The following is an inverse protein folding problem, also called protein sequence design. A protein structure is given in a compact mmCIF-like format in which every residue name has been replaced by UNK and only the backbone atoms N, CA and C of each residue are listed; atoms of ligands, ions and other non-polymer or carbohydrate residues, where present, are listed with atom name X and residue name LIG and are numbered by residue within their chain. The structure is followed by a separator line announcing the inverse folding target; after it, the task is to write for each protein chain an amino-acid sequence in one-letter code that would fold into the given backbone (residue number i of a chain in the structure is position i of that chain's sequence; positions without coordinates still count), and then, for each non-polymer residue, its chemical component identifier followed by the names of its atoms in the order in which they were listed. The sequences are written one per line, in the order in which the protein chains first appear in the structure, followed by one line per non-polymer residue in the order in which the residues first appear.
data_IF_484031875675
#
_entry.id   IF_484031875675
#
_cell.length_a   1.000
_cell.length_b   1.000
_cell.length_c   1.000
_cell.angle_alpha   90.00
_cell.angle_beta   90.00
_cell.angle_gamma   90.00
#
_symmetry.space_group_name_H-M   'P 1'
#
loop_
_entity.id
_entity.type
_entity.pdbx_description
1 polymer ?
#
# COMPACT_ATOMS: atom_id res chain seq x y z
N UNK A 1 37.98 -7.00 -35.90
CA UNK A 1 38.09 -6.55 -34.85
C UNK A 1 37.47 -5.91 -34.35
N UNK A 2 36.77 -6.86 -33.23
CA UNK A 2 35.76 -5.98 -32.32
C UNK A 2 36.59 -4.68 -31.36
N UNK A 3 36.02 -3.92 -30.36
CA UNK A 3 34.76 -4.33 -29.28
C UNK A 3 33.71 -3.14 -29.17
N UNK A 4 32.74 -3.18 -29.31
CA UNK A 4 31.68 -2.07 -28.86
C UNK A 4 31.26 -2.46 -27.32
N UNK A 5 32.12 -1.64 -26.29
CA UNK A 5 31.53 -1.95 -24.89
C UNK A 5 30.36 -1.33 -24.40
N UNK A 6 28.99 -2.57 -24.27
CA UNK A 6 28.13 -2.05 -23.78
C UNK A 6 28.01 -2.80 -22.44
N UNK A 7 27.86 -1.94 -21.40
CA UNK A 7 27.32 -2.30 -20.26
C UNK A 7 26.91 -3.48 -19.92
N UNK A 8 27.17 -4.31 -19.21
CA UNK A 8 26.41 -6.03 -18.73
C UNK A 8 25.56 -5.81 -17.66
N UNK A 9 24.47 -5.76 -18.39
CA UNK A 9 22.98 -6.36 -17.12
C UNK A 9 23.80 -7.26 -16.28
N UNK A 10 24.15 -7.15 -15.11
CA UNK A 10 24.65 -7.60 -14.02
C UNK A 10 23.96 -7.30 -13.10
N UNK A 11 22.82 -7.65 -12.12
CA UNK A 11 23.11 -9.06 -11.22
C UNK A 11 21.14 -9.19 -11.51
N UNK A 12 20.99 -10.06 -12.38
CA UNK A 12 19.72 -10.92 -12.27
C UNK A 12 19.79 -12.38 -12.07
N UNK A 13 20.49 -12.77 -11.33
CA UNK A 13 20.97 -14.14 -11.59
C UNK A 13 21.00 -14.71 -10.10
N UNK A 14 20.46 -14.89 -9.23
CA UNK A 14 20.37 -15.76 -8.11
C UNK A 14 18.78 -16.24 -7.78
N UNK A 15 18.44 -17.17 -8.29
CA UNK A 15 17.45 -17.87 -8.04
C UNK A 15 16.39 -17.67 -9.24
N UNK A 16 16.64 -18.80 -10.47
CA UNK A 16 15.96 -18.82 -11.30
C UNK A 16 14.39 -19.32 -11.35
N UNK A 17 13.68 -17.75 -11.25
CA UNK A 17 12.14 -18.30 -11.89
C UNK A 17 12.18 -16.62 -12.67
N UNK A 18 12.01 -16.78 -13.96
CA UNK A 18 11.88 -15.52 -14.62
C UNK A 18 10.38 -15.52 -14.05
N UNK A 19 9.94 -14.16 -13.63
CA UNK A 19 9.07 -14.00 -12.85
C UNK A 19 8.08 -13.88 -14.63
N UNK A 20 7.27 -14.50 -14.67
CA UNK A 20 5.78 -15.03 -15.67
C UNK A 20 5.11 -13.28 -15.51
N UNK A 21 4.88 -12.90 -17.05
CA UNK A 21 3.52 -11.99 -17.25
C UNK A 21 2.66 -11.90 -16.32
N UNK A 22 2.43 -13.32 -15.56
CA UNK A 22 0.94 -13.33 -14.92
C UNK A 22 1.68 -12.87 -13.45
N UNK A 23 3.20 -13.03 -12.88
CA UNK A 23 2.98 -12.52 -11.68
C UNK A 23 3.17 -10.72 -11.86
N UNK A 24 3.14 -10.55 -12.49
CA UNK A 24 2.74 -8.57 -12.68
C UNK A 24 1.97 -8.27 -12.70
N UNK A 25 0.56 -9.26 -13.04
CA UNK A 25 -0.96 -9.08 -12.45
C UNK A 25 -1.61 -8.45 -11.00
N UNK A 26 -1.11 -9.18 -10.65
CA UNK A 26 -0.90 -8.55 -9.16
C UNK A 26 -0.30 -7.45 -8.43
N UNK A 27 0.38 -6.34 -9.19
CA UNK A 27 0.82 -5.57 -8.43
C UNK A 27 0.37 -4.10 -9.27
N UNK A 28 -0.20 -3.05 -8.68
CA UNK A 28 -0.59 -1.64 -8.93
C UNK A 28 -0.37 -0.96 -9.50
N UNK A 29 0.02 -0.58 -10.45
CA UNK A 29 0.62 0.43 -11.09
C UNK A 29 0.33 1.98 -10.56
N UNK A 30 1.28 2.99 -10.84
CA UNK A 30 1.03 4.20 -9.90
C UNK A 30 -0.32 4.92 -10.22
N UNK A 31 -1.25 4.30 -11.07
CA UNK A 31 -2.60 4.91 -11.58
C UNK A 31 -3.34 4.49 -10.69
N UNK A 32 -3.48 3.09 -10.49
CA UNK A 32 -3.83 2.11 -9.60
C UNK A 32 -3.93 2.65 -8.11
N UNK A 33 -2.65 2.49 -7.96
CA UNK A 33 -2.30 2.86 -6.21
C UNK A 33 -2.96 4.37 -6.14
N UNK A 34 -3.12 4.95 -6.79
CA UNK A 34 -3.91 6.44 -6.18
C UNK A 34 -5.22 6.22 -6.06
N UNK A 35 -5.96 5.60 -7.29
CA UNK A 35 -7.15 5.34 -7.48
C UNK A 35 -7.47 4.28 -5.98
N UNK A 36 -6.68 3.35 -6.00
CA UNK A 36 -7.26 2.64 -4.96
C UNK A 36 -6.96 3.49 -3.28
N UNK A 37 -6.03 4.58 -3.34
CA UNK A 37 -5.84 5.20 -2.36
C UNK A 37 -7.54 6.62 -2.23
N UNK A 38 -7.57 6.68 -3.21
CA UNK A 38 -8.64 7.56 -3.00
C UNK A 38 -10.20 7.23 -2.70
N UNK A 39 -10.40 6.19 -3.28
CA UNK A 39 -11.73 5.35 -2.97
C UNK A 39 -11.67 4.59 -1.46
N UNK A 40 -10.52 4.42 -1.10
CA UNK A 40 -9.89 3.86 0.38
C UNK A 40 -10.76 4.94 1.12
N UNK A 41 -10.06 6.54 0.94
CA UNK A 41 -10.03 7.59 1.95
C UNK A 41 -11.57 8.00 1.62
N UNK A 42 -12.17 7.61 0.67
CA UNK A 42 -13.58 7.77 0.74
C UNK A 42 -14.58 6.94 1.66
N UNK A 43 -14.52 6.19 1.69
CA UNK A 43 -15.48 4.81 2.14
C UNK A 43 -14.86 5.39 3.61
N UNK A 44 -13.42 5.54 4.01
CA UNK A 44 -13.21 6.16 5.43
C UNK A 44 -14.02 7.41 6.17
N UNK A 45 -14.26 8.23 4.93
CA UNK A 45 -14.88 9.43 5.29
C UNK A 45 -16.16 8.83 5.19
N UNK A 46 -17.14 8.52 4.25
CA UNK A 46 -18.29 8.06 4.84
C UNK A 46 -18.74 7.43 5.77
N UNK A 47 -17.97 6.15 6.25
CA UNK A 47 -17.95 5.42 7.44
C UNK A 47 -17.96 5.69 8.99
N UNK A 48 -16.99 6.58 8.51
CA UNK A 48 -17.17 7.82 9.63
C UNK A 48 -17.91 9.08 9.89
N UNK A 49 -18.27 9.62 9.16
CA UNK A 49 -19.57 10.47 8.85
C UNK A 49 -20.62 9.81 9.48
N UNK A 50 -21.12 8.55 9.01
CA UNK A 50 -22.59 8.05 10.16
C UNK A 50 -22.30 8.24 11.52
N UNK A 51 -21.18 8.23 12.22
CA UNK A 51 -20.86 8.44 13.02
C UNK A 51 -20.58 9.69 14.14
N UNK A 52 -20.40 10.90 13.12
CA UNK A 52 -20.42 12.53 13.60
C UNK A 52 -21.37 13.18 12.88
N UNK A 53 -21.60 14.33 13.59
CA UNK A 53 -22.19 15.45 12.68
C UNK A 53 -21.49 16.36 12.10
N UNK A 54 -19.72 16.21 12.63
CA UNK A 54 -19.00 17.40 12.25
C UNK A 54 -18.51 16.75 10.49
N UNK A 55 -18.03 17.50 9.82
CA UNK A 55 -17.48 17.66 8.76
C UNK A 55 -15.88 16.32 8.61
N UNK A 56 -16.03 15.08 8.48
CA UNK A 56 -14.90 14.24 8.66
C UNK A 56 -13.86 14.73 7.33
N UNK A 57 -12.82 14.75 7.12
CA UNK A 57 -11.52 14.96 6.63
C UNK A 57 -10.78 13.89 6.65
N UNK A 58 -10.91 13.06 5.65
CA UNK A 58 -9.71 11.82 5.23
C UNK A 58 -9.01 12.03 3.68
N UNK A 59 -7.76 12.33 3.69
CA UNK A 59 -6.83 12.48 2.88
C UNK A 59 -5.44 11.83 2.95
N UNK A 60 -5.62 11.72 1.48
CA UNK A 60 -4.62 10.64 0.98
C UNK A 60 -3.04 11.73 1.31
N UNK A 61 -2.00 10.61 1.95
CA UNK A 61 -0.90 11.42 2.14
C UNK A 61 0.37 10.50 1.25
N UNK A 62 0.68 11.18 0.07
CA UNK A 62 1.35 10.99 -0.86
C UNK A 62 2.87 10.62 -0.56
N UNK A 63 3.31 10.78 0.59
CA UNK A 63 4.69 11.03 1.03
C UNK A 63 4.44 9.37 1.97
N UNK A 64 3.73 9.34 2.84
CA UNK A 64 3.00 7.97 3.62
C UNK A 64 3.20 7.21 2.22
N UNK A 65 2.44 7.39 1.44
CA UNK A 65 2.05 6.32 0.70
C UNK A 65 3.46 5.17 -0.10
N UNK A 66 4.49 6.58 -0.17
CA UNK A 66 5.95 5.40 -0.37
C UNK A 66 6.53 4.52 0.40
N UNK A 67 6.35 4.94 1.55
CA UNK A 67 6.65 4.09 2.81
C UNK A 67 5.89 2.66 2.82
N UNK A 68 4.50 3.04 2.65
CA UNK A 68 3.11 2.36 3.18
C UNK A 68 3.87 0.74 1.67
N UNK A 69 3.79 1.26 0.54
CA UNK A 69 3.99 0.78 -0.60
C UNK A 69 5.46 -0.27 -0.15
N UNK A 70 6.62 0.17 -0.29
CA UNK A 70 8.05 -0.54 0.05
C UNK A 70 7.28 -1.28 1.19
N UNK A 71 7.27 -0.86 2.37
CA UNK A 71 6.60 -2.38 3.30
C UNK A 71 5.70 -3.28 2.74
N UNK A 72 4.51 -2.97 2.18
CA UNK A 72 3.67 -3.96 2.04
C UNK A 72 4.64 -4.99 0.77
N UNK A 73 5.24 -4.39 -0.01
CA UNK A 73 6.01 -5.39 -1.20
C UNK A 73 6.90 -6.27 -0.26
N UNK A 74 7.72 -5.76 1.20
CA UNK A 74 8.79 -6.16 1.71
C UNK A 74 7.62 -7.74 2.42
N UNK A 75 6.70 -7.26 3.20
CA UNK A 75 5.63 -8.49 3.82
C UNK A 75 5.53 -9.58 2.45
N UNK A 76 5.48 -8.56 0.94
CA UNK A 76 5.47 -10.21 -0.26
C UNK A 76 6.51 -10.80 -0.56
N UNK A 77 7.69 -10.46 -0.28
CA UNK A 77 8.90 -11.08 -0.52
C UNK A 77 8.92 -11.95 0.37
N UNK A 78 8.45 -11.36 1.81
CA UNK A 78 9.25 -12.43 3.14
C UNK A 78 8.16 -13.28 3.04
N UNK A 79 7.52 -12.95 2.65
CA UNK A 79 5.76 -14.35 2.82
C UNK A 79 5.53 -14.26 4.73
N UNK A 80 5.71 -12.88 5.32
CA UNK A 80 5.41 -12.62 6.39
C UNK A 80 4.56 -11.08 7.20
N UNK A 81 3.47 -11.68 7.43
CA UNK A 81 2.53 -10.68 7.96
C UNK A 81 3.24 -9.76 9.34
N UNK A 82 3.16 -8.62 9.19
CA UNK A 82 4.27 -8.35 10.30
C UNK A 82 3.85 -6.58 10.25
N UNK A 83 4.07 -6.13 11.95
CA UNK A 83 3.73 -4.31 11.65
C UNK A 83 5.03 -3.64 11.25
N UNK A 84 4.94 -2.73 11.06
CA UNK A 84 6.20 -1.41 11.01
C UNK A 84 6.74 -1.25 12.04
N UNK A 85 7.31 -1.62 13.07
CA UNK A 85 7.53 -0.76 13.88
C UNK A 85 8.78 0.38 14.13
N UNK A 86 9.58 0.82 12.32
CA UNK A 86 10.43 1.05 12.77
C UNK A 86 10.48 3.12 12.11
N UNK A 87 8.86 2.66 11.75
CA UNK A 87 8.86 3.87 10.13
C UNK A 87 8.27 4.98 11.38
N UNK A 88 8.77 6.51 11.18
CA UNK A 88 7.63 7.61 12.23
C UNK A 88 6.61 8.09 11.20
N UNK A 89 6.58 7.91 9.85
CA UNK A 89 5.63 8.72 9.18
C UNK A 89 4.37 8.45 9.28
N UNK A 90 3.92 7.17 10.18
CA UNK A 90 2.83 7.41 10.30
C UNK A 90 2.29 7.10 11.68
N UNK A 91 1.12 6.83 12.79
CA UNK A 91 0.95 6.56 13.59
C UNK A 91 -0.37 5.08 14.26
N UNK A 92 -0.60 4.91 12.76
CA UNK A 92 -1.68 3.90 12.67
C UNK A 92 -1.44 2.95 11.89
N UNK A 93 -1.28 1.58 11.82
CA UNK A 93 -1.06 0.63 10.72
C UNK A 93 -1.75 -0.83 10.97
N UNK A 94 -2.69 -0.84 10.19
CA UNK A 94 -3.29 -2.40 10.06
C UNK A 94 -2.88 -3.19 9.14
N UNK A 95 -2.87 -4.57 9.15
CA UNK A 95 -2.16 -5.21 7.94
C UNK A 95 -3.28 -6.53 7.52
N UNK A 96 -3.19 -7.35 6.58
CA UNK A 96 -4.26 -8.35 6.60
C UNK A 96 -3.56 -8.87 5.05
N UNK A 97 -4.04 -10.19 4.82
CA UNK A 97 -3.51 -11.24 4.26
C UNK A 97 -4.87 -10.86 2.80
N UNK A 98 -4.97 -11.10 1.69
CA UNK A 98 -5.70 -11.40 1.03
C UNK A 98 -5.88 -13.02 0.58
N UNK A 99 -6.83 -13.72 0.33
CA UNK A 99 -7.55 -14.83 -0.14
C UNK A 99 -7.36 -14.94 -1.40
N UNK A 100 -6.79 -16.60 -2.66
CA UNK A 100 -6.50 -16.39 -3.62
C UNK A 100 -8.08 -16.30 -4.57
N UNK A 101 -7.87 -15.29 -5.18
CA UNK A 101 -8.85 -14.97 -6.10
C UNK A 101 -9.47 -13.86 -5.72
N UNK A 102 -9.15 -13.45 -4.38
CA UNK A 102 -9.38 -12.17 -3.72
C UNK A 102 -9.35 -10.27 -4.56
N UNK A 103 -8.10 -10.70 -4.91
CA UNK A 103 -6.93 -9.46 -5.77
C UNK A 103 -7.93 -9.12 -6.81
N UNK A 104 -8.24 -7.92 -7.49
CA UNK A 104 -8.92 -7.66 -8.53
C UNK A 104 -8.30 -5.95 -9.04
N UNK A 105 -8.41 -5.65 -10.29
CA UNK A 105 -7.50 -4.49 -10.73
C UNK A 105 -9.33 -3.42 -10.50
N UNK A 106 -10.32 -4.14 -10.32
CA UNK A 106 -11.45 -2.62 -9.82
C UNK A 106 -11.24 -2.30 -8.46
N UNK A 107 -10.75 -1.05 -8.55
CA UNK A 107 -9.86 -0.25 -7.51
C UNK A 107 -11.21 -0.14 -6.75
N UNK A 108 -12.02 0.28 -6.93
CA UNK A 108 -13.13 0.41 -5.93
C UNK A 108 -13.53 -0.63 -5.33
N UNK A 109 -13.66 -2.09 -5.71
CA UNK A 109 -14.05 -3.33 -5.21
C UNK A 109 -13.08 -3.67 -4.13
N UNK A 110 -11.71 -3.24 -4.82
CA UNK A 110 -10.51 -3.82 -4.00
C UNK A 110 -10.79 -3.04 -2.54
N UNK A 111 -10.94 -1.63 -2.65
CA UNK A 111 -10.72 -0.55 -1.69
C UNK A 111 -11.83 -1.06 -0.39
N UNK A 112 -13.23 -1.89 -1.21
CA UNK A 112 -14.32 -1.80 -0.56
C UNK A 112 -13.73 -3.59 0.54
N UNK A 113 -13.52 -3.90 -0.24
CA UNK A 113 -13.03 -5.13 0.18
C UNK A 113 -12.01 -5.41 1.43
N UNK A 114 -10.85 -4.47 1.18
CA UNK A 114 -10.01 -4.42 2.28
C UNK A 114 -10.49 -3.42 3.71
N UNK A 115 -11.41 -2.53 3.10
CA UNK A 115 -12.48 -1.91 4.36
C UNK A 115 -13.00 -2.79 5.25
N UNK A 116 -13.52 -3.70 4.59
CA UNK A 116 -14.53 -4.81 5.02
C UNK A 116 -14.18 -5.47 5.60
N UNK A 117 -12.59 -6.10 5.65
CA UNK A 117 -11.86 -7.09 6.22
C UNK A 117 -11.00 -6.64 7.35
N UNK A 118 -11.01 -5.66 7.60
CA UNK A 118 -10.39 -4.79 8.79
C UNK A 118 -11.38 -4.72 9.58
N UNK A 119 -13.10 -4.30 8.76
CA UNK A 119 -13.84 -3.87 9.94
C UNK A 119 -14.41 -4.97 11.10
N UNK A 120 -13.80 -6.13 10.31
CA UNK A 120 -14.56 -7.74 11.00
C UNK A 120 -13.45 -8.27 11.94
N UNK A 121 -12.36 -6.97 12.41
CA UNK A 121 -11.14 -7.41 13.65
C UNK A 121 -11.54 -6.31 14.28
N UNK A 122 -12.35 -5.92 15.19
CA UNK A 122 -12.40 -5.02 16.62
C UNK A 122 -10.96 -4.18 16.36
N UNK A 123 -9.51 -4.59 16.76
CA UNK A 123 -9.11 -3.65 17.03
C UNK A 123 -8.17 -3.18 15.54
N UNK A 124 -8.60 -4.01 14.32
CA UNK A 124 -8.63 -2.95 13.42
C UNK A 124 -9.99 -2.27 12.66
N UNK A 125 -10.89 -2.27 13.05
CA UNK A 125 -11.89 -1.40 12.85
C UNK A 125 -11.88 -0.22 13.61
N UNK A 126 -11.39 -0.13 14.95
CA UNK A 126 -11.31 0.91 16.19
C UNK A 126 -10.16 1.79 15.05
N UNK A 127 -9.04 1.42 15.02
CA UNK A 127 -8.17 2.08 14.07
C UNK A 127 -8.85 3.06 12.87
N UNK A 128 -9.35 1.84 12.06
CA UNK A 128 -10.23 2.48 10.55
C UNK A 128 -11.41 3.73 11.11
N UNK A 129 -12.17 3.64 12.83
CA UNK A 129 -13.21 4.59 12.63
C UNK A 129 -12.69 5.65 13.63
N UNK A 130 -11.46 5.74 13.88
CA UNK A 130 -10.89 6.75 15.31
C UNK A 130 -10.69 8.03 13.95
N UNK A 131 -11.00 9.20 14.08
CA UNK A 131 -11.47 10.10 13.54
C UNK A 131 -10.13 11.48 13.56
N UNK A 132 -9.67 11.04 14.70
CA UNK A 132 -8.34 11.84 14.35
C UNK A 132 -7.14 12.10 13.60
N UNK A 133 -7.39 10.33 12.90
CA UNK A 133 -6.30 10.44 11.79
C UNK A 133 -7.24 11.01 10.56
N UNK A 134 -7.00 12.03 9.74
CA UNK A 134 -6.96 12.74 8.92
C UNK A 134 -6.27 12.08 7.74
N UNK A 135 -4.80 11.27 7.56
CA UNK A 135 -4.03 10.76 6.47
C UNK A 135 -4.22 9.72 6.22
N UNK A 136 -4.59 9.13 5.54
CA UNK A 136 -4.26 7.31 4.89
C UNK A 136 -3.29 6.80 3.61
N UNK A 137 -2.80 6.10 3.96
CA UNK A 137 -2.32 5.55 2.36
C UNK A 137 -2.75 3.90 2.83
N UNK A 138 -2.54 3.30 1.29
CA UNK A 138 -3.11 1.91 1.57
C UNK A 138 -1.72 1.46 0.35
N UNK A 139 -1.98 -0.12 0.77
CA UNK A 139 -1.01 -0.58 -0.43
C UNK A 139 -1.25 -1.84 -0.35
N UNK A 140 -1.83 -2.82 -1.92
CA UNK A 140 -1.86 -3.88 -1.59
C UNK A 140 -1.51 -4.66 -2.72
N UNK A 141 -0.97 -6.01 -2.87
CA UNK A 141 -0.02 -6.74 -3.54
C UNK A 141 -1.06 -7.69 -3.49
N UNK A 142 -0.60 -9.44 -4.55
CA UNK A 142 -1.01 -10.28 -4.26
C UNK A 142 -1.84 -11.01 -3.56
N UNK A 143 -1.08 -10.70 -2.42
CA UNK A 143 -1.39 -12.04 -0.96
C UNK A 143 -1.55 -10.76 0.50
N UNK A 144 -0.76 -9.53 0.44
CA UNK A 144 -0.86 -8.31 0.98
C UNK A 144 -1.36 -7.21 0.85
N UNK A 145 -1.91 -6.72 2.62
CA UNK A 145 -2.40 -5.39 2.15
C UNK A 145 -2.73 -4.99 3.60
N UNK A 146 -2.15 -3.37 3.21
CA UNK A 146 -1.81 -2.49 5.01
C UNK A 146 -2.47 -0.86 4.61
N UNK A 147 -2.81 -0.96 5.29
CA UNK A 147 -3.36 0.90 5.45
C UNK A 147 -2.61 1.04 6.28
N UNK A 148 -1.86 2.42 6.44
CA UNK A 148 -1.68 3.30 7.32
C UNK A 148 -1.81 4.68 7.37
N UNK A 149 -1.80 5.12 8.91
CA UNK A 149 -2.71 6.57 9.23
C UNK A 149 -2.11 7.28 10.14
N UNK A 150 -2.32 9.03 9.64
CA UNK A 150 -1.61 9.73 10.27
C UNK A 150 -2.45 10.84 10.83
N UNK A 151 -2.17 11.28 12.06
CA UNK A 151 -3.05 12.50 12.27
C UNK A 151 -2.37 13.86 11.95
N UNK A 152 -1.42 13.93 11.44
CA UNK A 152 -1.12 15.10 10.50
C UNK A 152 0.10 14.71 9.48
N UNK A 153 0.03 15.35 8.30
CA UNK A 153 0.86 14.83 7.35
C UNK A 153 2.19 14.39 7.04
N UNK A 154 2.78 13.52 6.75
CA UNK A 154 4.00 13.33 6.50
C UNK A 154 5.14 14.40 5.95
N UNK A 155 5.72 14.48 6.72
CA UNK A 155 6.71 16.23 6.40
C UNK A 155 7.37 15.39 5.22
N UNK A 156 8.11 14.33 5.20
CA UNK A 156 8.89 13.82 4.60
C UNK A 156 9.28 12.46 4.42
N UNK A 157 10.24 12.02 3.25
CA UNK A 157 10.17 10.09 3.10
C UNK A 157 11.48 10.34 2.49
N UNK A 158 12.28 9.86 3.14
CA UNK A 158 13.96 9.64 2.99
C UNK A 158 13.95 9.17 1.03
N UNK A 159 14.81 9.73 0.44
CA UNK A 159 15.20 9.50 -0.82
C UNK A 159 15.42 7.88 -1.43
N UNK A 160 15.96 7.19 -0.22
CA UNK A 160 15.97 5.45 -0.52
C UNK A 160 15.07 4.86 -0.71
N UNK A 161 13.69 5.81 0.48
CA UNK A 161 12.43 4.69 0.12
C UNK A 161 11.79 5.08 -1.29
N UNK A 162 11.69 7.08 -1.76
CA UNK A 162 11.36 7.10 -2.87
C UNK A 162 12.01 6.03 -4.02
N UNK A 163 13.52 6.48 -4.11
CA UNK A 163 14.49 5.09 -5.04
C UNK A 163 13.52 3.61 -5.17
N UNK A 164 13.51 3.13 -3.85
CA UNK A 164 13.04 2.04 -3.94
C UNK A 164 11.45 2.04 -4.89
N UNK A 165 10.81 3.11 -4.35
CA UNK A 165 9.24 2.69 -4.63
C UNK A 165 9.22 2.15 -6.03
N UNK A 166 10.13 3.56 -6.46
CA UNK A 166 10.18 3.98 -8.47
C UNK A 166 10.93 2.74 -8.78
N UNK A 167 11.25 1.57 -8.52
CA UNK A 167 11.87 0.56 -8.68
C UNK A 167 10.80 -0.96 -8.88
N UNK A 168 9.89 -0.55 -7.50
CA UNK A 168 8.79 -0.99 -7.38
C UNK A 168 7.40 -1.35 -8.18
N UNK A 169 6.81 -0.26 -8.37
CA UNK A 169 5.85 0.24 -8.85
C UNK A 169 6.04 0.95 -10.41
N UNK A 170 5.57 -0.13 -11.26
CA UNK A 170 5.58 0.66 -12.56
C UNK A 170 4.40 1.77 -12.89
N UNK A 171 5.10 2.52 -13.78
CA UNK A 171 4.53 3.97 -14.12
C UNK A 171 2.75 4.21 -14.52
#
# INVERSE_FOLDING_TARGET
MGIIISVPLVIMLLLGQALKPSDFNQYLTRHELLDLNREYAQILRQERQKASTDTIEVLVDLNMLYGTVVFNFKMEEQDLLHHDISDGTFQGEICGKLVEGEFTKDMKALARHIYDRFERSPPHRDVQLNQSYRYVSVSCTGRYFVARFGYWRSDSISQMTITKFNKLVPR
#
